data_IF_912431880033
#
_entry.id   IF_912431880033
#
_cell.length_a   1.000
_cell.length_b   1.000
_cell.length_c   1.000
_cell.angle_alpha   90.00
_cell.angle_beta   90.00
_cell.angle_gamma   90.00
#
_symmetry.space_group_name_H-M   'P 1'
#
loop_
_entity.id
_entity.type
_entity.pdbx_description
1 polymer ?
#
# COMPACT_ATOMS: atom_id res chain seq x y z
N UNK A 1 17.32 -51.52 -24.26
CA UNK A 1 17.73 -49.80 -24.22
C UNK A 1 16.86 -49.16 -23.53
N UNK A 2 17.38 -48.77 -21.75
CA UNK A 2 16.32 -48.61 -21.48
C UNK A 2 16.26 -46.91 -21.23
N UNK A 3 15.33 -46.28 -21.20
CA UNK A 3 15.29 -44.87 -21.67
C UNK A 3 15.62 -44.26 -20.46
N UNK A 4 15.87 -43.74 -19.50
CA UNK A 4 15.46 -42.58 -18.33
C UNK A 4 14.84 -41.55 -18.56
N UNK A 5 14.42 -41.35 -17.57
CA UNK A 5 12.91 -40.40 -18.04
C UNK A 5 14.01 -39.37 -17.50
N UNK A 6 12.91 -37.87 -17.63
CA UNK A 6 13.67 -36.70 -17.55
C UNK A 6 13.83 -36.30 -15.96
N UNK A 7 14.67 -35.86 -15.37
CA UNK A 7 14.97 -34.81 -14.09
C UNK A 7 14.23 -33.99 -14.06
N UNK A 8 12.63 -34.25 -13.45
CA UNK A 8 12.06 -32.91 -12.56
C UNK A 8 12.67 -32.45 -11.90
N UNK A 9 13.37 -31.05 -11.64
CA UNK A 9 13.76 -30.35 -10.59
C UNK A 9 12.78 -30.19 -9.98
N UNK A 10 12.55 -30.78 -8.90
CA UNK A 10 11.45 -30.16 -7.96
C UNK A 10 11.51 -28.73 -7.53
N UNK A 11 10.88 -28.05 -7.67
CA UNK A 11 9.91 -26.76 -7.72
C UNK A 11 10.02 -26.63 -6.11
N UNK A 12 10.48 -25.86 -5.37
CA UNK A 12 10.19 -25.52 -3.53
C UNK A 12 8.58 -24.85 -3.42
N UNK A 13 7.74 -25.04 -3.17
CA UNK A 13 6.85 -24.42 -3.04
C UNK A 13 6.69 -23.90 -1.63
N UNK A 14 6.98 -23.62 -0.74
CA UNK A 14 6.94 -23.37 0.14
C UNK A 14 6.99 -21.64 0.70
N UNK A 15 8.51 -21.15 -0.40
CA UNK A 15 7.94 -20.09 -0.14
C UNK A 15 6.74 -18.79 -1.11
N UNK A 16 6.19 -20.15 -2.28
CA UNK A 16 4.95 -19.49 -2.92
C UNK A 16 3.60 -19.70 -2.03
N UNK A 17 4.02 -20.46 -1.56
CA UNK A 17 2.58 -20.82 0.04
C UNK A 17 2.70 -20.08 1.10
N UNK A 18 3.90 -19.42 1.31
CA UNK A 18 3.96 -18.55 2.79
C UNK A 18 3.65 -17.22 1.55
N UNK A 19 3.94 -16.80 0.75
CA UNK A 19 3.45 -15.45 -0.04
C UNK A 19 2.03 -15.26 0.07
N UNK A 20 1.61 -16.65 -0.96
CA UNK A 20 -0.21 -16.27 -1.07
C UNK A 20 -0.77 -16.60 0.64
N UNK A 21 -0.23 -17.09 1.49
CA UNK A 21 -0.81 -16.95 3.12
C UNK A 21 -0.35 -15.77 3.82
N UNK A 22 0.55 -14.89 3.37
CA UNK A 22 0.91 -13.56 3.85
C UNK A 22 -0.45 -12.87 3.10
N UNK A 23 -0.81 -12.49 1.80
CA UNK A 23 -1.88 -11.85 1.20
C UNK A 23 -3.01 -12.28 1.26
N UNK A 24 -3.39 -13.71 1.97
CA UNK A 24 -4.43 -14.37 1.87
C UNK A 24 -4.87 -13.94 3.28
N UNK A 25 -4.01 -13.14 4.64
CA UNK A 25 -3.83 -13.25 5.94
C UNK A 25 -4.24 -11.69 5.74
N UNK A 26 -3.60 -10.45 5.27
CA UNK A 26 -3.84 -9.35 5.24
C UNK A 26 -5.27 -8.82 4.22
N UNK A 27 -5.67 -9.31 3.35
CA UNK A 27 -7.39 -9.52 2.84
C UNK A 27 -8.02 -9.72 3.82
N UNK A 28 -8.20 -10.86 4.80
CA UNK A 28 -9.18 -11.18 5.70
C UNK A 28 -8.91 -10.06 6.73
N UNK A 29 -7.85 -10.28 7.31
CA UNK A 29 -7.43 -8.46 8.30
C UNK A 29 -8.68 -7.32 7.79
N UNK A 30 -8.04 -7.03 6.47
CA UNK A 30 -8.63 -5.44 5.99
C UNK A 30 -10.17 -5.78 5.63
N UNK A 31 -10.60 -7.11 5.26
CA UNK A 31 -12.10 -7.26 5.24
C UNK A 31 -12.67 -7.54 7.15
N UNK A 32 -12.00 -8.13 7.51
CA UNK A 32 -12.46 -7.87 9.12
C UNK A 32 -12.83 -6.67 9.89
N UNK A 33 -11.85 -5.73 9.76
CA UNK A 33 -11.66 -4.34 10.15
C UNK A 33 -12.59 -3.03 8.96
N UNK A 34 -13.11 -3.41 7.40
CA UNK A 34 -13.32 -2.59 7.26
C UNK A 34 -14.49 -2.78 6.39
N UNK A 35 -14.68 -4.14 5.93
CA UNK A 35 -16.11 -4.62 5.05
C UNK A 35 -17.28 -3.62 5.82
N UNK A 36 -17.65 -4.10 6.53
CA UNK A 36 -18.62 -3.63 7.75
C UNK A 36 -18.75 -2.29 7.88
N UNK A 37 -17.85 -1.64 8.82
CA UNK A 37 -17.95 -0.24 9.33
C UNK A 37 -17.45 0.53 8.27
N UNK A 38 -16.65 0.29 6.79
CA UNK A 38 -15.88 1.42 6.02
C UNK A 38 -16.12 1.20 4.75
N UNK A 39 -17.21 -0.09 4.18
CA UNK A 39 -17.60 -0.68 3.01
C UNK A 39 -16.38 -0.35 1.74
N UNK A 40 -16.62 1.55 1.42
CA UNK A 40 -15.81 1.86 0.53
C UNK A 40 -14.29 1.84 0.56
N UNK A 41 -13.72 2.40 2.24
CA UNK A 41 -12.17 1.81 2.06
C UNK A 41 -12.08 0.40 1.99
N UNK A 42 -13.18 -0.38 2.30
CA UNK A 42 -12.96 -1.79 1.58
C UNK A 42 -12.68 -1.87 0.57
N UNK A 43 -13.43 -1.52 -0.52
CA UNK A 43 -13.41 -1.48 -1.76
C UNK A 43 -12.05 -0.52 -2.42
N UNK A 44 -11.66 0.24 -2.07
CA UNK A 44 -10.44 0.89 -2.11
C UNK A 44 -9.20 -0.14 -1.65
N UNK A 45 -9.41 -0.65 -0.53
CA UNK A 45 -8.04 -0.80 -0.55
C UNK A 45 -7.78 -2.33 -1.56
N UNK A 46 -9.10 -3.13 -1.75
CA UNK A 46 -9.38 -3.86 -2.45
C UNK A 46 -8.53 -3.65 -4.02
N UNK A 47 -9.06 -2.36 -4.44
CA UNK A 47 -8.40 -1.97 -5.97
C UNK A 47 -6.96 -1.57 -5.38
N UNK A 48 -6.59 -0.89 -4.51
CA UNK A 48 -5.29 -0.68 -4.41
C UNK A 48 -4.04 -2.19 -4.35
N UNK A 49 -4.72 -2.71 -3.41
CA UNK A 49 -3.87 -4.64 -3.56
C UNK A 49 -3.98 -4.86 -5.25
N UNK A 50 -5.04 -4.71 -5.92
CA UNK A 50 -4.86 -4.90 -7.45
C UNK A 50 -3.82 -4.09 -8.60
N UNK A 51 -3.81 -2.77 -7.63
CA UNK A 51 -2.84 -1.98 -8.69
C UNK A 51 -1.05 -2.93 -8.06
N UNK A 52 -1.09 -3.07 -6.88
CA UNK A 52 0.50 -3.35 -6.31
C UNK A 52 0.77 -5.21 -7.00
N UNK A 53 -0.82 -5.65 -7.67
CA UNK A 53 -0.34 -6.70 -8.36
C UNK A 53 -0.04 -6.52 -9.87
N UNK A 54 0.26 -5.56 -10.14
CA UNK A 54 0.28 -5.27 -11.69
C UNK A 54 1.98 -4.79 -11.53
N UNK A 55 2.75 -4.56 -10.38
CA UNK A 55 3.35 -4.29 -9.92
C UNK A 55 4.79 -5.27 -10.03
N UNK A 56 4.00 -7.04 -9.96
CA UNK A 56 5.03 -7.81 -9.91
C UNK A 56 6.58 -7.75 -11.09
N UNK A 57 6.24 -7.63 -12.27
CA UNK A 57 7.41 -7.09 -13.11
C UNK A 57 8.67 -6.32 -12.40
N UNK A 58 8.05 -5.46 -11.80
CA UNK A 58 9.16 -3.79 -10.98
C UNK A 58 9.55 -4.88 -9.98
N UNK A 59 9.75 -5.59 -8.70
CA UNK A 59 9.41 -5.71 -7.72
C UNK A 59 9.83 -7.12 -7.39
N UNK A 60 9.57 -8.01 -8.48
CA UNK A 60 9.91 -9.30 -8.09
C UNK A 60 9.35 -9.45 -6.93
N UNK A 61 10.11 -10.82 -5.70
CA UNK A 61 9.15 -11.20 -4.42
C UNK A 61 8.44 -9.98 -3.79
N UNK A 62 9.43 -8.90 -3.95
CA UNK A 62 8.42 -7.55 -2.85
C UNK A 62 7.50 -7.21 -3.37
N UNK A 63 6.71 -7.66 -4.53
CA UNK A 63 5.42 -7.66 -4.69
C UNK A 63 4.25 -8.39 -4.09
N UNK A 64 4.74 -9.04 -3.33
CA UNK A 64 3.89 -9.78 -2.38
C UNK A 64 3.74 -9.20 -0.95
N UNK A 65 4.77 -8.21 -0.29
CA UNK A 65 4.60 -7.51 0.76
C UNK A 65 4.21 -6.28 0.31
N UNK A 66 4.46 -5.79 -0.59
CA UNK A 66 3.56 -4.64 -1.38
C UNK A 66 2.30 -5.28 -1.73
N UNK A 67 1.51 -5.78 -1.45
CA UNK A 67 0.34 -6.25 -1.87
C UNK A 67 -0.25 -6.68 -0.36
N UNK A 68 0.20 -6.94 0.11
CA UNK A 68 -0.18 -7.34 1.97
C UNK A 68 -0.10 -5.82 2.60
N UNK A 69 0.95 -4.88 1.95
CA UNK A 69 0.79 -3.89 2.72
C UNK A 69 -0.59 -2.51 2.05
N UNK A 70 -0.78 -3.27 1.07
CA UNK A 70 -1.82 -2.26 0.41
C UNK A 70 -2.91 -2.88 0.37
N UNK A 71 -3.08 -4.11 0.76
CA UNK A 71 -4.51 -4.61 1.74
C UNK A 71 -4.60 -3.79 2.86
N UNK A 72 -3.69 -3.50 3.80
CA UNK A 72 -3.78 -2.90 5.37
C UNK A 72 -3.48 -1.72 5.52
N UNK A 73 -2.93 -0.81 4.58
CA UNK A 73 -2.79 0.36 4.18
C UNK A 73 -4.03 1.57 5.09
N UNK A 74 -4.82 1.07 4.91
CA UNK A 74 -5.98 1.80 5.34
C UNK A 74 -6.90 1.65 6.48
N UNK A 75 -6.18 0.38 7.54
CA UNK A 75 -7.09 -0.56 8.93
C UNK A 75 -7.01 0.41 9.79
N UNK A 76 -6.10 1.67 9.84
CA UNK A 76 -6.25 2.05 10.71
C UNK A 76 -8.00 3.49 11.30
N UNK A 77 -7.95 3.37 9.86
CA UNK A 77 -9.49 4.10 9.92
C UNK A 77 -10.55 3.46 10.69
N UNK A 78 -10.49 2.07 10.89
CA UNK A 78 -11.46 1.45 11.80
C UNK A 78 -11.60 1.49 12.96
N UNK A 79 -13.22 1.89 13.18
CA UNK A 79 -13.10 2.66 14.72
C UNK A 79 -12.88 2.52 16.10
N UNK A 80 -12.40 1.22 15.82
CA UNK A 80 -11.93 0.25 17.01
C UNK A 80 -10.12 0.47 17.25
N UNK A 81 -9.54 1.04 16.12
CA UNK A 81 -8.01 0.68 15.72
C UNK A 81 -7.58 2.17 15.99
N UNK A 82 -8.54 3.46 16.11
CA UNK A 82 -8.74 4.96 15.98
C UNK A 82 -7.94 5.56 17.77
N UNK A 83 -6.61 5.73 17.33
CA UNK A 83 -6.08 6.28 18.60
C UNK A 83 -5.84 7.71 18.62
N UNK A 84 -4.59 8.18 17.43
CA UNK A 84 -4.19 9.14 17.35
C UNK A 84 -4.89 9.77 16.57
N UNK A 85 -6.10 9.25 15.16
CA UNK A 85 -6.28 9.75 14.19
C UNK A 85 -5.98 10.09 13.10
N UNK A 86 -4.44 9.67 13.35
CA UNK A 86 -3.15 9.38 11.84
C UNK A 86 -3.29 7.73 11.75
N UNK A 87 -4.41 7.78 10.70
CA UNK A 87 -4.95 5.90 10.14
C UNK A 87 -3.42 5.68 10.13
N UNK A 88 -2.15 5.95 9.49
CA UNK A 88 -1.51 5.18 8.83
C UNK A 88 -0.51 4.58 10.04
N UNK A 89 -0.44 5.47 11.39
CA UNK A 89 0.40 5.05 12.69
C UNK A 89 -0.52 4.32 13.29
N UNK A 90 -1.82 4.60 13.25
CA UNK A 90 -2.62 3.39 14.71
C UNK A 90 -2.96 2.31 13.53
N UNK A 91 -2.90 2.33 12.29
CA UNK A 91 -2.74 1.22 11.79
C UNK A 91 -1.44 0.62 11.75
N UNK A 92 0.13 0.89 11.79
CA UNK A 92 0.59 0.53 11.80
C UNK A 92 0.98 -0.38 13.33
N UNK A 93 0.96 0.60 13.83
CA UNK A 93 0.84 0.14 15.68
C UNK A 93 -0.13 -1.28 16.21
N UNK A 94 -1.13 -1.76 15.33
CA UNK A 94 -1.97 -2.34 15.44
C UNK A 94 -1.57 -3.77 14.67
N UNK A 95 -0.51 -3.25 14.01
CA UNK A 95 -0.10 -4.37 13.20
C UNK A 95 1.36 -5.23 13.73
N UNK A 96 1.76 -4.05 14.52
CA UNK A 96 2.98 -4.28 15.05
C UNK A 96 2.82 -4.79 16.57
N UNK A 97 1.86 -4.31 17.75
CA UNK A 97 1.94 -4.58 18.56
C UNK A 97 0.46 -5.89 19.12
N UNK A 98 -0.35 -6.22 18.10
CA UNK A 98 -1.72 -6.98 18.36
C UNK A 98 -1.26 -7.77 17.30
N UNK A 99 -0.94 -8.00 15.73
CA UNK A 99 -0.68 -8.84 14.68
C UNK A 99 0.46 -9.39 14.73
N UNK A 100 1.63 -9.06 15.48
CA UNK A 100 3.07 -8.94 15.73
C UNK A 100 3.27 -9.60 13.89
N UNK A 101 3.18 -8.66 13.16
CA UNK A 101 3.33 -8.37 11.53
C UNK A 101 5.05 -8.04 11.52
N UNK A 102 4.80 -8.65 10.37
CA UNK A 102 6.99 -7.77 10.32
C UNK A 102 7.29 -6.48 9.58
N UNK A 103 8.34 -5.83 10.51
CA UNK A 103 8.65 -4.92 10.53
C UNK A 103 8.50 -3.92 9.51
N UNK A 104 8.88 -4.73 8.28
CA UNK A 104 9.01 -3.83 6.80
C UNK A 104 7.18 -3.76 6.09
N UNK A 105 6.72 -4.57 6.52
CA UNK A 105 5.10 -4.23 6.43
C UNK A 105 4.42 -3.03 7.27
N UNK A 106 4.70 -2.92 8.44
CA UNK A 106 4.40 -2.05 9.27
C UNK A 106 5.04 -0.90 8.97
N UNK A 107 6.01 -0.69 8.19
CA UNK A 107 6.43 0.43 7.77
C UNK A 107 6.21 1.21 6.93
N UNK A 108 5.55 0.25 6.25
CA UNK A 108 5.36 0.28 4.60
C UNK A 108 3.58 1.27 5.07
N UNK A 109 2.98 0.70 5.97
CA UNK A 109 1.88 1.00 6.58
C UNK A 109 2.07 2.51 6.99
N UNK A 110 2.82 2.34 7.62
CA UNK A 110 3.06 4.18 8.97
C UNK A 110 3.75 5.09 7.64
N UNK A 111 4.04 4.66 6.38
CA UNK A 111 4.54 5.70 5.59
C UNK A 111 3.88 5.57 3.93
N UNK A 112 2.70 4.76 4.20
CA UNK A 112 2.33 4.87 2.57
C UNK A 112 1.90 6.80 2.37
N UNK A 113 1.39 6.47 1.07
CA UNK A 113 0.81 8.16 0.38
C UNK A 113 1.57 9.44 0.56
N UNK A 114 3.10 9.07 1.12
CA UNK A 114 3.41 10.26 1.82
C UNK A 114 2.90 11.02 3.02
N UNK A 115 2.53 10.08 4.05
CA UNK A 115 2.42 10.25 5.41
C UNK A 115 2.87 11.14 6.53
N UNK A 116 4.14 11.19 5.98
CA UNK A 116 5.27 12.27 6.74
C UNK A 116 4.42 13.86 6.52
N UNK A 117 3.91 14.33 6.03
CA UNK A 117 3.01 15.40 5.29
C UNK A 117 1.60 15.55 6.53
N UNK A 118 1.14 14.38 7.05
CA UNK A 118 0.01 14.25 7.70
C UNK A 118 0.26 14.66 9.22
N UNK A 119 1.07 13.19 9.09
CA UNK A 119 1.72 13.07 10.69
C UNK A 119 2.41 15.27 10.79
N UNK A 120 3.35 15.38 10.73
CA UNK A 120 3.98 16.34 10.53
C UNK A 120 2.50 17.65 10.88
N UNK A 121 1.52 17.62 10.48
CA UNK A 121 -0.09 18.57 10.53
C UNK A 121 -0.53 18.33 11.73
N UNK A 122 -0.06 16.77 11.98
CA UNK A 122 -0.90 16.66 13.73
C UNK A 122 0.24 16.81 14.59
N UNK A 123 1.89 16.88 14.76
CA UNK A 123 2.49 17.14 15.55
C UNK A 123 3.01 15.79 15.68
N UNK A 124 2.58 14.77 14.85
CA UNK A 124 3.52 13.37 14.86
C UNK A 124 5.06 12.55 13.82
N UNK A 125 5.42 13.60 13.39
CA UNK A 125 6.01 13.10 12.60
C UNK A 125 7.23 12.92 13.13
N UNK A 126 7.78 12.76 14.21
CA UNK A 126 8.88 12.22 15.09
C UNK A 126 8.11 11.47 16.06
N UNK A 127 7.15 10.94 16.26
CA UNK A 127 7.21 9.57 16.69
C UNK A 127 7.09 9.14 15.85
N UNK A 128 5.97 9.15 14.31
CA UNK A 128 6.18 8.25 12.88
C UNK A 128 7.76 7.61 12.51
N UNK A 129 8.46 8.63 12.83
CA UNK A 129 10.49 8.29 12.68
C UNK A 129 10.87 7.79 13.57
N UNK A 130 10.21 7.65 14.76
CA UNK A 130 10.97 6.94 15.78
C UNK A 130 10.64 5.62 15.81
N UNK A 131 9.13 5.37 15.86
CA UNK A 131 8.21 3.98 15.51
C UNK A 131 8.53 3.39 14.52
N UNK A 132 8.71 3.80 13.12
CA UNK A 132 8.47 3.39 12.26
C UNK A 132 9.66 3.65 11.27
N UNK A 133 10.86 3.05 10.98
CA UNK A 133 11.73 3.55 9.47
C UNK A 133 11.37 3.09 8.47
N UNK A 134 11.88 4.13 7.24
CA UNK A 134 11.00 4.03 6.15
C UNK A 134 11.42 2.91 5.31
N UNK A 135 11.05 1.54 4.98
CA UNK A 135 11.65 1.04 3.70
C UNK A 135 12.34 1.77 2.42
N UNK A 136 12.68 0.87 1.57
CA UNK A 136 13.46 1.26 0.30
C UNK A 136 12.52 2.55 0.01
N UNK A 137 13.31 3.64 -1.11
CA UNK A 137 12.65 4.62 -1.75
C UNK A 137 11.57 3.58 -2.55
N UNK A 138 12.30 2.69 -3.53
CA UNK A 138 11.38 1.96 -4.31
C UNK A 138 10.22 1.49 -4.05
N UNK A 139 9.78 0.91 -2.51
CA UNK A 139 8.96 0.10 -2.17
C UNK A 139 7.92 1.70 -1.83
N UNK A 140 8.32 2.55 -0.94
CA UNK A 140 7.42 3.89 -0.62
C UNK A 140 6.96 4.45 -2.01
N UNK A 141 7.53 4.52 -3.14
CA UNK A 141 7.04 5.15 -4.24
C UNK A 141 6.29 4.08 -4.97
N UNK A 142 6.12 2.65 -4.83
CA UNK A 142 4.99 1.74 -5.28
C UNK A 142 3.95 2.17 -4.52
N UNK A 143 4.10 1.81 -3.33
CA UNK A 143 2.90 1.88 -2.08
C UNK A 143 2.54 3.60 -2.51
N UNK A 144 3.04 4.34 -2.78
CA UNK A 144 1.85 5.46 -3.26
C UNK A 144 1.42 5.61 -4.35
N UNK A 145 2.02 5.49 -5.46
CA UNK A 145 1.50 4.61 -6.65
C UNK A 145 0.46 3.91 -6.69
N UNK A 146 0.04 2.51 -5.75
CA UNK A 146 -1.07 2.76 -5.54
C UNK A 146 -2.63 2.85 -5.16
N UNK A 147 -2.27 4.01 -4.41
CA UNK A 147 -2.99 4.09 -3.34
C UNK A 147 -3.52 5.18 -4.77
N UNK A 148 -2.66 6.42 -4.83
CA UNK A 148 -2.80 7.42 -5.95
C UNK A 148 -3.06 7.44 -7.02
N UNK A 149 -3.08 6.11 -7.34
CA UNK A 149 -4.28 5.95 -8.65
C UNK A 149 -4.91 4.76 -8.63
N UNK A 150 -5.54 4.99 -7.58
CA UNK A 150 -6.94 4.11 -6.97
C UNK A 150 -7.80 4.81 -6.77
N UNK A 151 -9.35 4.54 -7.07
CA UNK A 151 -10.12 5.61 -6.59
C UNK A 151 -11.26 5.15 -5.47
N UNK A 152 -11.91 5.78 -4.71
CA UNK A 152 -12.33 5.36 -3.17
C UNK A 152 -13.50 4.25 -3.38
N UNK A 153 -13.19 3.96 -4.95
CA UNK A 153 -14.36 2.61 -5.04
C UNK A 153 -13.71 1.33 -5.58
N UNK A 154 -11.93 1.64 -5.67
CA UNK A 154 -11.01 0.66 -6.32
C UNK A 154 -11.19 0.55 -7.48
N UNK A 155 -11.05 1.37 -8.34
CA UNK A 155 -11.18 1.73 -9.75
C UNK A 155 -10.03 2.61 -10.04
N UNK A 156 -9.27 2.39 -11.27
CA UNK A 156 -8.26 2.81 -11.83
C UNK A 156 -8.43 4.41 -12.38
N UNK A 157 -7.85 5.28 -11.52
CA UNK A 157 -7.90 6.49 -11.72
C UNK A 157 -6.55 7.31 -11.88
N UNK A 158 -6.25 8.53 -12.50
CA UNK A 158 -4.96 8.79 -12.69
C UNK A 158 -5.20 9.77 -11.77
N UNK A 159 -3.96 10.06 -11.77
CA UNK A 159 -3.14 10.62 -10.22
C UNK A 159 -3.67 12.53 -9.94
N UNK A 160 -3.83 13.03 -10.78
CA UNK A 160 -4.71 14.47 -10.74
C UNK A 160 -5.88 14.29 -10.91
N UNK A 161 -6.85 13.44 -11.18
CA UNK A 161 -7.96 13.07 -11.17
C UNK A 161 -8.18 12.66 -9.45
N UNK A 162 -7.39 11.50 -9.05
CA UNK A 162 -7.53 11.52 -7.61
C UNK A 162 -7.25 12.28 -6.81
N UNK A 163 -6.28 13.33 -6.85
CA UNK A 163 -6.33 14.31 -6.30
C UNK A 163 -7.19 15.20 -6.38
N UNK A 164 -7.89 15.44 -7.28
CA UNK A 164 -8.98 16.74 -7.88
C UNK A 164 -10.45 16.11 -6.46
N UNK A 165 -10.42 14.75 -6.73
CA UNK A 165 -11.50 14.10 -5.71
C UNK A 165 -11.33 14.21 -4.39
N UNK A 166 -10.23 13.65 -4.00
CA UNK A 166 -9.57 13.87 -2.31
C UNK A 166 -10.39 15.74 -2.03
N UNK A 167 -10.11 16.64 -2.81
CA UNK A 167 -9.85 18.01 -2.42
C UNK A 167 -11.74 18.44 -2.36
N UNK A 168 -12.16 18.06 -3.22
CA UNK A 168 -13.79 18.17 -3.53
C UNK A 168 -14.46 17.13 -2.08
N UNK A 169 -13.95 16.16 -1.58
CA UNK A 169 -14.65 15.71 -0.82
C UNK A 169 -14.05 15.95 0.21
N UNK A 170 -13.13 16.30 1.29
CA UNK A 170 -12.91 17.03 2.06
C UNK A 170 -12.81 18.36 2.45
N UNK A 171 -12.64 19.50 1.30
CA UNK A 171 -12.89 20.76 1.54
C UNK A 171 -11.64 21.47 1.77
N UNK A 172 -11.20 22.36 1.60
CA UNK A 172 -9.91 23.45 2.02
C UNK A 172 -9.27 23.42 2.82
N UNK A 173 -10.21 23.23 4.27
CA UNK A 173 -9.55 23.84 5.72
C UNK A 173 -9.49 22.39 6.36
N UNK A 174 -10.14 21.23 5.59
CA UNK A 174 -9.76 20.13 6.51
C UNK A 174 -8.24 19.26 6.63
N UNK A 175 -7.65 18.73 7.70
CA UNK A 175 -6.30 18.44 7.35
C UNK A 175 -5.45 17.63 6.85
N UNK A 176 -6.69 16.72 5.86
CA UNK A 176 -6.54 15.60 4.59
C UNK A 176 -5.98 16.73 3.43
N UNK A 177 -6.67 17.87 3.52
CA UNK A 177 -6.22 18.71 2.41
C UNK A 177 -5.28 19.45 2.19
N UNK A 178 -5.02 19.59 3.83
CA UNK A 178 -3.74 20.73 3.80
C UNK A 178 -2.59 19.42 3.88
N UNK A 179 -2.67 18.32 4.27
CA UNK A 179 -1.87 17.50 4.11
C UNK A 179 -1.32 16.95 2.16
N UNK A 180 -2.00 16.91 1.83
CA UNK A 180 -1.87 16.53 0.29
C UNK A 180 -1.75 17.52 -0.74
N UNK A 181 -1.83 18.92 -0.29
CA UNK A 181 -1.41 20.21 -0.97
C UNK A 181 -0.38 19.69 -0.84
N UNK A 182 0.60 19.77 0.37
CA UNK A 182 1.77 19.61 1.02
C UNK A 182 2.29 18.41 0.17
N UNK A 183 1.97 17.32 -0.12
CA UNK A 183 2.22 16.44 -0.52
C UNK A 183 2.44 15.93 -1.98
N UNK A 184 1.48 17.04 -2.71
CA UNK A 184 0.99 16.68 -4.10
C UNK A 184 2.36 16.40 -4.94
N UNK A 185 3.51 17.14 -4.86
CA UNK A 185 5.22 16.91 -5.40
C UNK A 185 5.55 15.66 -5.23
N UNK A 186 5.49 15.21 -3.91
CA UNK A 186 5.97 14.10 -3.27
C UNK A 186 5.15 12.73 -4.22
N UNK A 187 3.46 12.93 -4.18
CA UNK A 187 2.77 11.96 -4.71
C UNK A 187 3.12 12.26 -5.96
N UNK A 188 2.92 13.04 -6.73
CA UNK A 188 3.02 12.90 -8.45
C UNK A 188 4.36 12.59 -9.07
N UNK A 189 5.32 12.70 -8.45
CA UNK A 189 6.93 12.57 -8.73
C UNK A 189 7.10 10.76 -8.29
N UNK A 190 6.46 10.58 -7.42
CA UNK A 190 6.10 8.64 -7.13
C UNK A 190 5.25 8.30 -8.20
N UNK A 191 4.15 8.22 -8.55
CA UNK A 191 3.59 8.13 -9.69
C UNK A 191 4.05 7.76 -10.97
N UNK A 192 4.46 8.90 -11.43
CA UNK A 192 5.34 9.53 -12.60
C UNK A 192 6.66 8.26 -12.84
N UNK A 193 7.36 8.07 -11.77
CA UNK A 193 8.32 7.14 -11.43
C UNK A 193 8.33 5.58 -11.95
N UNK A 194 6.92 5.28 -11.52
CA UNK A 194 6.29 3.74 -11.56
C UNK A 194 6.20 3.91 -12.56
N UNK A 195 4.93 4.68 -13.19
CA UNK A 195 4.84 4.75 -14.62
C UNK A 195 6.03 4.52 -15.64
N UNK A 196 7.08 5.16 -15.53
CA UNK A 196 8.04 5.57 -16.29
C UNK A 196 8.65 3.57 -16.51
N UNK A 197 9.09 3.56 -14.99
CA UNK A 197 9.49 2.01 -15.07
C UNK A 197 8.76 0.68 -15.75
N UNK A 198 7.61 0.63 -15.39
CA UNK A 198 6.28 0.30 -16.25
C UNK A 198 6.39 0.47 -18.02
N UNK A 199 6.68 1.18 -18.46
CA UNK A 199 6.57 1.60 -19.90
C UNK A 199 8.48 0.93 -20.51
N UNK A 200 9.24 0.95 -19.70
CA UNK A 200 10.20 0.27 -20.11
C UNK A 200 9.83 -1.02 -19.95
N UNK A 201 9.91 -1.82 -18.76
CA UNK A 201 9.30 -3.26 -18.90
C UNK A 201 8.31 -4.37 -19.94
N UNK A 202 7.51 -3.07 -20.18
CA UNK A 202 6.47 -3.25 -21.46
C UNK A 202 7.26 -3.33 -22.77
N UNK A 203 7.51 -4.24 -23.54
CA UNK A 203 8.11 -3.90 -25.01
C UNK A 203 7.30 -2.96 -25.61
N UNK A 204 7.62 -2.10 -26.33
CA UNK A 204 6.83 -1.69 -27.34
C UNK A 204 6.28 -2.23 -28.12
N UNK A 205 5.02 -2.60 -28.57
CA UNK A 205 4.49 -3.25 -29.23
C UNK A 205 4.40 -2.78 -30.37
N UNK A 206 5.51 -2.98 -31.42
CA UNK A 206 5.37 -2.38 -32.74
C UNK A 206 4.64 -3.75 -33.75
#
# INVERSE_FOLDING_TARGET
>A
MTVRPPHQIPVDLAPIVKAMGDIAWARDLARKLLERPLPRRFDHSRGVAGRAETLSPLLGADAVLLTAAAWLHDIGYAPELVDTGAHQLDGARYLRDVCGADERLCSLVAHHSCAVFEADQRGLLDVLHAEFPQDTPRMVRAMTYCDMTTSPVGEPVDVDGRLAEIYARYGADHVVSRSIREATGCITSAVRSIERELSEVRPASG
#
